data_IF_730898052792
#
_entry.id   IF_730898052792
#
_cell.length_a   1.000
_cell.length_b   1.000
_cell.length_c   1.000
_cell.angle_alpha   90.00
_cell.angle_beta   90.00
_cell.angle_gamma   90.00
#
_symmetry.space_group_name_H-M   'P 1'
#
loop_
_entity.id
_entity.type
_entity.pdbx_description
1 polymer ?
#
# COMPACT_ATOMS: atom_id res chain seq x y z
N UNK A 1 -35.34 9.95 -22.69
CA UNK A 1 -34.72 11.23 -21.53
C UNK A 1 -35.25 11.88 -21.47
N UNK A 2 -35.83 11.89 -19.84
CA UNK A 2 -35.56 12.80 -19.14
C UNK A 2 -35.10 12.84 -17.72
N UNK A 3 -34.07 13.27 -17.10
CA UNK A 3 -33.47 12.96 -16.21
C UNK A 3 -34.20 14.11 -14.78
N UNK A 4 -35.25 13.46 -14.08
CA UNK A 4 -35.79 14.65 -13.18
C UNK A 4 -34.76 15.12 -12.64
N UNK A 5 -34.55 16.35 -12.75
CA UNK A 5 -33.69 17.41 -11.45
C UNK A 5 -33.63 17.13 -10.52
N UNK A 6 -32.93 16.49 -9.85
CA UNK A 6 -32.62 16.38 -8.35
C UNK A 6 -31.99 17.98 -7.65
N UNK A 7 -32.76 18.26 -7.35
CA UNK A 7 -32.69 19.52 -6.60
C UNK A 7 -32.04 19.34 -5.15
N UNK A 8 -30.93 19.57 -5.55
CA UNK A 8 -29.94 19.29 -4.52
C UNK A 8 -29.67 20.70 -3.80
N UNK A 9 -30.90 20.59 -2.78
CA UNK A 9 -30.87 21.17 -1.10
C UNK A 9 -29.83 21.00 -0.37
N UNK A 10 -29.16 22.28 -1.00
CA UNK A 10 -27.81 22.81 -0.20
C UNK A 10 -28.29 22.80 1.37
N UNK A 11 -28.16 22.10 1.98
CA UNK A 11 -28.15 22.02 3.43
C UNK A 11 -27.05 23.27 3.53
N UNK A 12 -27.71 24.50 3.75
CA UNK A 12 -27.02 25.52 4.36
C UNK A 12 -26.74 24.90 6.34
N UNK A 13 -25.24 25.45 6.18
CA UNK A 13 -24.28 24.66 7.38
C UNK A 13 -25.07 25.77 7.78
N UNK A 14 -26.09 25.58 9.11
CA UNK A 14 -26.18 26.58 10.08
C UNK A 14 -25.04 26.49 11.06
N UNK A 15 -24.19 27.16 11.10
CA UNK A 15 -23.55 27.46 12.62
C UNK A 15 -24.07 27.75 13.76
N UNK A 16 -24.29 26.36 14.30
CA UNK A 16 -24.59 26.18 15.21
C UNK A 16 -23.64 25.80 16.30
N UNK A 17 -23.63 27.71 16.66
CA UNK A 17 -22.34 27.52 17.89
C UNK A 17 -22.90 26.90 19.10
N UNK A 18 -22.65 25.52 19.22
CA UNK A 18 -22.87 25.13 20.79
C UNK A 18 -21.64 25.53 21.60
N UNK A 19 -21.57 25.37 22.75
CA UNK A 19 -20.92 25.76 23.84
C UNK A 19 -20.50 24.01 24.37
N UNK A 20 -19.44 23.38 23.92
CA UNK A 20 -19.38 22.01 24.23
C UNK A 20 -18.64 21.83 25.42
N UNK A 21 -18.82 23.13 26.64
CA UNK A 21 -18.08 22.54 27.56
C UNK A 21 -19.12 22.61 28.61
N UNK A 22 -20.78 23.26 27.89
CA UNK A 22 -21.57 23.19 28.74
C UNK A 22 -22.19 22.12 29.51
N UNK A 23 -22.39 21.57 30.47
CA UNK A 23 -22.28 20.11 30.98
C UNK A 23 -23.82 19.78 30.80
N UNK A 24 -24.91 20.66 30.30
CA UNK A 24 -26.36 20.55 30.00
C UNK A 24 -26.34 19.96 28.66
N UNK A 25 -25.23 20.68 27.44
CA UNK A 25 -24.88 19.78 26.14
C UNK A 25 -23.95 18.72 26.14
N UNK A 26 -22.92 18.00 26.82
CA UNK A 26 -22.90 16.86 26.93
C UNK A 26 -23.27 15.98 27.31
N UNK A 27 -23.90 16.25 28.50
CA UNK A 27 -24.90 15.46 28.64
C UNK A 27 -26.71 14.91 28.01
N UNK A 28 -26.75 16.19 26.75
CA UNK A 28 -27.75 15.67 25.88
C UNK A 28 -27.05 14.90 24.99
N UNK A 29 -26.33 15.24 24.24
CA UNK A 29 -25.22 14.44 23.72
C UNK A 29 -24.94 13.25 24.13
N UNK A 30 -24.63 13.05 24.97
CA UNK A 30 -24.45 11.34 25.75
C UNK A 30 -25.36 10.76 25.53
N UNK A 31 -26.80 11.61 25.75
CA UNK A 31 -27.89 10.57 25.77
C UNK A 31 -28.80 10.21 24.41
N UNK A 32 -28.50 11.19 23.67
CA UNK A 32 -27.98 10.49 22.06
C UNK A 32 -27.75 9.73 21.47
N UNK A 33 -26.38 9.87 22.00
CA UNK A 33 -25.42 8.80 20.96
C UNK A 33 -25.85 7.32 21.95
N UNK A 34 -26.45 7.35 23.25
CA UNK A 34 -26.62 5.67 24.07
C UNK A 34 -27.94 5.25 23.70
N UNK A 35 -29.18 6.62 23.02
CA UNK A 35 -30.44 5.90 23.01
C UNK A 35 -30.27 5.24 21.57
N UNK A 36 -29.14 6.05 20.59
CA UNK A 36 -29.05 5.43 19.26
C UNK A 36 -28.03 3.84 19.13
N UNK A 37 -26.99 3.80 20.06
CA UNK A 37 -26.84 2.74 20.18
C UNK A 37 -27.58 1.53 21.00
N UNK A 38 -28.41 1.80 22.03
CA UNK A 38 -29.69 1.01 22.65
C UNK A 38 -30.32 0.74 21.00
N UNK A 39 -31.05 1.45 20.67
CA UNK A 39 -31.94 1.40 19.72
C UNK A 39 -31.36 0.41 18.83
N UNK A 40 -29.71 0.77 18.26
CA UNK A 40 -29.30 -0.19 17.31
C UNK A 40 -28.98 -1.95 17.63
N UNK A 41 -28.49 -1.98 19.07
CA UNK A 41 -28.40 -3.37 19.86
C UNK A 41 -30.12 -3.82 19.93
N UNK A 42 -30.56 -2.88 20.12
CA UNK A 42 -32.52 -3.51 20.09
C UNK A 42 -32.58 -4.42 18.80
N UNK A 43 -32.28 -3.61 17.84
CA UNK A 43 -32.78 -3.94 16.09
C UNK A 43 -31.41 -5.17 15.79
N UNK A 44 -29.99 -5.42 16.36
CA UNK A 44 -29.58 -6.02 16.02
C UNK A 44 -29.78 -7.68 16.69
N UNK A 45 -30.15 -7.52 17.80
CA UNK A 45 -30.63 -8.63 19.16
C UNK A 45 -32.22 -9.30 17.77
N UNK A 46 -33.16 -8.62 17.77
CA UNK A 46 -33.94 -9.04 16.91
C UNK A 46 -34.06 -9.48 15.84
N UNK A 47 -33.35 -9.02 15.09
CA UNK A 47 -32.82 -9.59 13.69
C UNK A 47 -32.30 -10.72 13.65
N UNK A 48 -31.06 -11.05 14.49
CA UNK A 48 -30.15 -11.78 14.12
C UNK A 48 -30.00 -13.15 15.46
N UNK A 49 -30.47 -13.03 17.02
CA UNK A 49 -30.85 -13.48 17.93
C UNK A 49 -31.92 -13.84 18.24
N UNK A 50 -32.80 -13.24 18.19
CA UNK A 50 -34.57 -13.72 18.15
C UNK A 50 -34.44 -14.87 17.52
N UNK A 51 -34.14 -14.68 16.44
CA UNK A 51 -34.66 -15.93 15.52
C UNK A 51 -34.01 -17.63 16.15
N UNK A 52 -32.56 -17.16 16.71
CA UNK A 52 -32.45 -18.32 16.89
C UNK A 52 -33.22 -18.80 18.34
N UNK A 53 -33.85 -18.48 18.77
CA UNK A 53 -34.54 -19.29 19.76
C UNK A 53 -35.75 -19.84 19.11
N UNK A 54 -36.51 -19.50 17.94
CA UNK A 54 -37.50 -19.60 17.00
C UNK A 54 -36.89 -21.27 16.15
N UNK A 55 -35.70 -21.17 15.96
CA UNK A 55 -34.89 -22.48 15.12
C UNK A 55 -34.23 -23.14 16.37
N UNK A 56 -34.51 -22.89 17.86
CA UNK A 56 -34.62 -23.98 18.82
C UNK A 56 -36.02 -25.01 18.83
N UNK A 57 -36.86 -23.96 18.57
CA UNK A 57 -38.35 -24.19 18.65
C UNK A 57 -38.23 -25.62 17.88
N UNK A 58 -38.01 -25.01 16.36
CA UNK A 58 -38.33 -25.89 15.49
C UNK A 58 -37.65 -27.24 15.11
N UNK A 59 -36.38 -27.32 15.71
CA UNK A 59 -35.43 -28.92 15.73
C UNK A 59 -36.37 -29.38 16.88
N UNK A 60 -36.79 -28.55 17.72
CA UNK A 60 -37.46 -29.46 18.90
C UNK A 60 -38.58 -29.95 18.25
N UNK A 61 -39.90 -29.66 17.58
CA UNK A 61 -40.63 -30.04 16.73
C UNK A 61 -40.38 -31.02 15.62
N UNK A 62 -39.55 -30.74 15.28
CA UNK A 62 -38.93 -31.55 14.16
C UNK A 62 -38.24 -33.54 15.11
N UNK A 63 -37.94 -32.83 16.21
CA UNK A 63 -37.40 -34.26 16.86
C UNK A 63 -38.46 -34.87 17.48
N UNK A 64 -39.57 -34.03 18.24
CA UNK A 64 -40.87 -34.48 18.72
C UNK A 64 -41.41 -35.31 17.87
N UNK A 65 -42.12 -34.35 16.37
CA UNK A 65 -43.44 -35.62 15.75
C UNK A 65 -42.72 -36.66 14.92
N UNK A 66 -41.52 -36.91 14.55
CA UNK A 66 -41.01 -38.09 14.24
C UNK A 66 -41.17 -39.34 15.85
N UNK A 67 -41.39 -38.88 16.85
CA UNK A 67 -41.52 -39.82 18.08
C UNK A 67 -43.00 -40.93 17.98
N UNK A 68 -43.82 -40.44 16.79
CA UNK A 68 -45.08 -41.41 16.18
C UNK A 68 -44.54 -42.72 14.99
N UNK A 69 -44.66 -43.98 15.31
CA UNK A 69 -44.26 -44.79 14.44
C UNK A 69 -43.53 -45.26 13.30
N UNK A 70 -42.22 -45.71 14.26
CA UNK A 70 -42.12 -46.62 13.20
C UNK A 70 -40.53 -46.00 12.25
N UNK A 71 -40.35 -45.20 12.23
CA UNK A 71 -38.97 -44.92 11.04
C UNK A 71 -37.93 -44.57 11.88
N UNK A 72 -36.93 -44.61 11.62
CA UNK A 72 -35.58 -44.56 12.37
C UNK A 72 -35.41 -42.85 12.70
N UNK A 73 -34.68 -42.46 13.77
CA UNK A 73 -34.68 -41.12 13.69
C UNK A 73 -33.65 -40.19 12.90
N UNK A 74 -33.81 -39.12 12.20
CA UNK A 74 -33.26 -38.87 11.51
C UNK A 74 -32.09 -38.72 12.58
N UNK A 75 -30.78 -38.52 12.51
CA UNK A 75 -29.86 -38.29 13.73
C UNK A 75 -29.62 -36.62 13.14
N UNK A 76 -29.09 -36.06 14.61
CA UNK A 76 -28.99 -34.40 15.10
C UNK A 76 -28.80 -33.83 13.80
N UNK A 77 -27.26 -34.31 13.37
CA UNK A 77 -26.25 -33.86 12.27
C UNK A 77 -27.57 -33.35 10.96
N UNK A 78 -28.18 -34.34 11.11
CA UNK A 78 -29.22 -34.06 9.19
C UNK A 78 -29.85 -33.24 9.96
N UNK A 79 -30.73 -33.21 10.83
CA UNK A 79 -31.79 -32.13 11.55
C UNK A 79 -30.94 -30.42 11.45
N UNK A 80 -29.78 -30.56 11.88
CA UNK A 80 -29.17 -29.42 12.16
C UNK A 80 -28.77 -28.42 10.20
N UNK A 81 -28.12 -29.54 9.39
CA UNK A 81 -28.49 -29.21 8.01
C UNK A 81 -29.05 -28.80 7.41
N UNK A 82 -30.53 -29.42 7.35
CA UNK A 82 -31.93 -29.10 7.11
C UNK A 82 -32.33 -27.35 7.58
N UNK A 83 -32.36 -27.22 8.76
CA UNK A 83 -32.09 -25.88 8.98
C UNK A 83 -31.50 -24.80 9.11
N UNK A 84 -30.25 -25.73 8.48
CA UNK A 84 -28.67 -24.59 7.82
C UNK A 84 -28.80 -23.96 7.08
N UNK A 85 -29.50 -24.93 6.05
CA UNK A 85 -29.89 -25.07 4.52
C UNK A 85 -30.77 -24.12 3.80
N UNK A 86 -32.08 -23.94 4.98
CA UNK A 86 -33.00 -22.90 4.87
C UNK A 86 -32.61 -21.15 5.12
N UNK A 87 -31.59 -21.19 6.33
CA UNK A 87 -31.67 -19.81 6.99
C UNK A 87 -29.79 -19.01 6.65
N UNK A 88 -28.74 -20.19 6.35
CA UNK A 88 -27.61 -19.30 6.08
C UNK A 88 -27.75 -18.77 4.53
N UNK A 89 -29.07 -19.21 3.55
CA UNK A 89 -28.89 -18.26 2.70
C UNK A 89 -28.88 -17.10 2.78
N UNK A 90 -29.41 -16.22 4.22
CA UNK A 90 -29.58 -14.69 4.26
C UNK A 90 -28.94 -14.17 5.64
N UNK A 91 -27.42 -15.28 5.33
CA UNK A 91 -26.48 -14.77 6.04
C UNK A 91 -25.44 -13.92 5.62
N UNK A 92 -25.25 -13.19 5.90
CA UNK A 92 -24.11 -12.31 5.41
C UNK A 92 -22.74 -12.20 6.51
N UNK A 93 -23.00 -12.97 7.50
CA UNK A 93 -22.11 -13.10 8.73
C UNK A 93 -20.21 -13.02 7.89
N UNK A 94 -20.72 -14.35 7.20
CA UNK A 94 -19.39 -14.51 6.40
C UNK A 94 -18.51 -13.60 5.71
N UNK A 95 -19.51 -12.98 5.11
CA UNK A 95 -18.92 -11.88 4.20
C UNK A 95 -18.38 -10.49 4.99
N UNK A 96 -19.04 -10.45 6.56
CA UNK A 96 -18.59 -9.46 7.26
C UNK A 96 -17.25 -9.32 7.76
N UNK A 97 -17.47 -10.84 8.73
CA UNK A 97 -16.44 -11.27 9.30
C UNK A 97 -14.93 -11.22 8.30
N UNK A 98 -14.98 -11.61 6.62
CA UNK A 98 -14.17 -11.81 5.74
C UNK A 98 -13.50 -13.02 5.11
N UNK A 99 -14.26 -14.17 6.21
CA UNK A 99 -14.06 -15.54 5.70
C UNK A 99 -14.57 -15.90 4.51
N UNK A 100 -15.61 -15.31 3.82
CA UNK A 100 -16.01 -15.81 2.48
C UNK A 100 -15.08 -15.04 1.31
N UNK A 101 -13.90 -16.50 0.85
CA UNK A 101 -13.46 -15.75 -0.14
C UNK A 101 -14.41 -15.61 -1.31
N UNK A 102 -14.24 -13.97 -1.91
CA UNK A 102 -15.24 -14.04 -3.36
C UNK A 102 -14.31 -14.44 -4.10
N UNK A 103 -15.26 -15.59 -4.53
CA UNK A 103 -14.94 -16.65 -5.92
C UNK A 103 -14.43 -15.90 -6.97
N UNK A 104 -14.57 -14.82 -7.68
CA UNK A 104 -14.68 -13.95 -8.73
C UNK A 104 -13.49 -13.33 -8.80
N UNK A 105 -13.23 -13.08 -7.69
CA UNK A 105 -11.77 -11.90 -7.50
C UNK A 105 -10.07 -12.38 -7.22
N UNK A 106 -10.18 -13.23 -6.60
CA UNK A 106 -8.71 -14.21 -6.25
C UNK A 106 -8.29 -14.44 -7.68
N UNK A 107 -8.68 -14.92 -8.75
CA UNK A 107 -8.06 -14.94 -9.93
C UNK A 107 -7.51 -13.86 -10.66
N UNK A 108 -7.96 -12.50 -10.18
CA UNK A 108 -7.60 -11.61 -10.64
C UNK A 108 -6.21 -10.93 -10.18
N UNK A 109 -6.37 -11.18 -8.60
CA UNK A 109 -5.22 -10.79 -7.44
C UNK A 109 -3.99 -11.50 -8.03
N UNK A 110 -4.32 -12.59 -8.36
CA UNK A 110 -2.70 -13.58 -8.03
C UNK A 110 -2.24 -13.16 -9.60
N UNK A 111 -2.91 -13.49 -10.85
CA UNK A 111 -2.62 -13.01 -11.71
C UNK A 111 -1.78 -11.70 -11.71
N UNK A 112 -2.36 -10.29 -11.65
CA UNK A 112 -1.62 -8.84 -11.51
C UNK A 112 -0.43 -9.19 -10.18
N UNK A 113 -0.54 -9.91 -9.39
CA UNK A 113 0.79 -10.38 -8.51
C UNK A 113 2.05 -11.26 -9.30
N UNK A 114 0.99 -12.28 -10.28
CA UNK A 114 2.16 -12.69 -10.62
C UNK A 114 2.76 -11.83 -12.29
N UNK A 115 1.74 -11.24 -12.95
CA UNK A 115 2.48 -10.05 -13.50
C UNK A 115 3.36 -9.31 -13.31
N UNK A 116 3.46 -8.48 -12.11
CA UNK A 116 4.13 -7.98 -11.52
C UNK A 116 5.99 -8.67 -11.17
N UNK A 117 5.69 -9.32 -10.72
CA UNK A 117 6.57 -10.47 -10.36
C UNK A 117 7.60 -10.62 -11.39
N UNK A 118 7.01 -10.89 -12.48
CA UNK A 118 7.87 -11.42 -14.11
C UNK A 118 8.51 -9.65 -14.81
N UNK A 119 7.41 -8.42 -14.10
CA UNK A 119 8.34 -7.28 -14.51
C UNK A 119 9.40 -6.84 -13.50
N UNK A 120 9.27 -7.38 -12.58
CA UNK A 120 10.60 -7.08 -11.88
C UNK A 120 11.71 -7.56 -12.09
N UNK A 121 11.49 -8.81 -12.43
CA UNK A 121 12.58 -9.98 -12.83
C UNK A 121 13.21 -9.37 -13.81
N UNK A 122 12.78 -8.98 -14.79
CA UNK A 122 13.08 -8.76 -15.89
C UNK A 122 14.01 -7.36 -16.14
N UNK A 123 13.62 -6.15 -15.04
CA UNK A 123 13.94 -5.37 -14.90
C UNK A 123 15.61 -5.15 -14.28
N UNK A 124 15.36 -6.64 -12.85
CA UNK A 124 16.63 -6.79 -12.35
C UNK A 124 17.43 -7.10 -13.54
N UNK A 125 17.13 -8.08 -14.51
CA UNK A 125 18.21 -8.90 -15.11
C UNK A 125 18.98 -7.64 -16.30
N UNK A 126 17.99 -6.48 -16.69
CA UNK A 126 18.08 -5.49 -17.30
C UNK A 126 19.31 -4.20 -16.61
N UNK A 127 18.97 -4.58 -15.51
CA UNK A 127 19.87 -3.76 -14.70
C UNK A 127 21.30 -4.21 -13.86
N UNK A 128 20.79 -5.60 -14.35
CA UNK A 128 22.43 -6.65 -14.30
C UNK A 128 23.53 -6.73 -15.05
N UNK A 129 22.70 -7.08 -16.13
CA UNK A 129 23.75 -6.34 -17.93
C UNK A 129 24.46 -4.99 -17.79
N UNK A 130 23.26 -3.99 -17.47
CA UNK A 130 23.97 -2.16 -17.18
C UNK A 130 24.95 -2.07 -16.31
N UNK A 131 25.17 -3.11 -15.23
CA UNK A 131 26.21 -3.15 -14.51
C UNK A 131 27.57 -3.55 -14.62
N UNK A 132 27.21 -5.11 -15.72
CA UNK A 132 28.31 -5.79 -15.98
C UNK A 132 29.26 -5.01 -17.06
N UNK A 133 28.28 -4.09 -18.22
CA UNK A 133 28.98 -3.43 -19.27
C UNK A 133 29.93 -2.65 -18.44
N UNK A 134 29.09 -1.66 -17.71
CA UNK A 134 30.19 -0.51 -16.75
C UNK A 134 31.11 -1.34 -16.16
N UNK A 135 30.87 -2.20 -15.92
CA UNK A 135 31.85 -3.05 -15.26
C UNK A 135 33.22 -3.18 -15.88
N UNK A 136 32.44 -3.54 -16.93
CA UNK A 136 33.68 -3.68 -18.08
C UNK A 136 34.20 -2.71 -18.89
N UNK A 137 33.27 -1.70 -19.02
CA UNK A 137 34.29 -0.38 -19.69
C UNK A 137 35.00 0.70 -18.80
N UNK A 138 34.70 0.35 -17.41
CA UNK A 138 35.39 1.54 -16.09
C UNK A 138 37.04 1.17 -16.12
N UNK A 139 37.59 -0.27 -16.00
CA UNK A 139 39.02 -0.31 -15.96
C UNK A 139 39.26 0.20 -17.46
N UNK A 140 38.59 0.08 -18.60
CA UNK A 140 39.27 1.01 -19.81
C UNK A 140 39.22 2.28 -20.16
N UNK A 141 38.50 2.95 -19.64
CA UNK A 141 38.25 4.30 -18.97
C UNK A 141 38.66 4.81 -17.83
N UNK A 142 39.05 3.98 -17.07
CA UNK A 142 40.45 4.55 -15.54
C UNK A 142 41.86 4.20 -16.31
N UNK A 143 42.43 3.66 -17.24
CA UNK A 143 43.90 3.31 -18.36
C UNK A 143 43.63 4.48 -18.87
N UNK A 144 42.87 5.00 -19.75
CA UNK A 144 43.34 5.92 -20.51
C UNK A 144 43.30 7.31 -20.04
N UNK A 145 42.38 7.43 -18.87
CA UNK A 145 42.52 8.45 -18.20
C UNK A 145 43.97 8.77 -17.43
N UNK A 146 44.36 7.83 -16.74
CA UNK A 146 45.83 7.60 -16.01
C UNK A 146 47.06 7.96 -17.43
N UNK A 147 46.42 7.51 -18.77
CA UNK A 147 47.86 7.84 -19.77
C UNK A 147 47.55 9.37 -19.98
N UNK A 148 46.68 10.15 -19.76
CA UNK A 148 46.30 11.29 -20.82
C UNK A 148 47.16 12.03 -19.08
N UNK A 149 46.58 11.49 -18.19
CA UNK A 149 47.22 12.15 -17.75
C UNK A 149 49.01 12.20 -16.81
N UNK A 150 49.63 10.96 -17.48
CA UNK A 150 51.09 10.65 -17.62
C UNK A 150 51.75 12.08 -18.80
N UNK A 151 50.76 11.84 -19.80
CA UNK A 151 51.24 12.52 -21.15
C UNK A 151 50.93 13.81 -20.95
N UNK A 152 49.92 14.26 -20.11
CA UNK A 152 50.32 15.81 -19.68
C UNK A 152 51.36 16.44 -19.17
N UNK A 153 51.28 16.03 -17.60
CA UNK A 153 52.45 15.74 -17.00
C UNK A 153 54.36 15.91 -17.85
N UNK A 154 54.39 15.43 -18.61
CA UNK A 154 55.53 15.00 -19.47
C UNK A 154 55.34 16.11 -20.11
N UNK A 155 54.50 16.73 -20.82
CA UNK A 155 54.32 18.39 -21.42
C UNK A 155 54.63 19.34 -20.52
N UNK A 156 54.16 19.39 -19.36
CA UNK A 156 54.33 20.62 -17.79
C UNK A 156 55.43 20.31 -17.86
N UNK A 157 56.47 19.59 -17.65
CA UNK A 157 57.81 19.33 -17.30
C UNK A 157 58.57 19.77 -18.24
N UNK A 158 57.98 19.61 -19.69
CA UNK A 158 59.15 20.29 -20.96
C UNK A 158 58.84 21.52 -20.87
N UNK A 159 57.92 22.35 -20.47
CA UNK A 159 57.17 23.70 -20.68
C UNK A 159 58.20 24.16 -19.22
N UNK A 160 58.48 23.80 -18.13
CA UNK A 160 58.62 24.19 -17.05
C UNK A 160 60.46 24.57 -17.21
N UNK A 161 61.05 23.11 -17.87
CA UNK A 161 62.54 23.44 -18.12
C UNK A 161 62.59 24.25 -19.42
N UNK A 162 61.88 24.42 -20.10
CA UNK A 162 61.82 25.45 -21.17
C UNK A 162 61.94 26.81 -20.54
N UNK A 163 60.65 26.67 -19.59
CA UNK A 163 60.69 28.35 -18.72
C UNK A 163 62.30 28.33 -18.10
N UNK A 164 62.63 27.97 -17.60
CA UNK A 164 63.88 28.30 -16.77
C UNK A 164 64.75 28.03 -17.61
N UNK A 165 65.07 27.92 -18.72
CA UNK A 165 66.24 28.13 -19.50
C UNK A 165 66.05 29.57 -20.38
N UNK A 166 64.90 29.43 -20.22
CA UNK A 166 64.62 31.15 -20.87
C UNK A 166 65.02 32.01 -19.64
N UNK A 167 64.38 31.79 -17.99
CA UNK A 167 65.28 32.65 -17.17
C UNK A 167 66.31 32.87 -16.81
N UNK A 168 67.37 31.91 -16.86
CA UNK A 168 68.38 31.91 -17.36
C UNK A 168 69.16 32.73 -18.03
N UNK A 169 68.87 32.37 -19.55
CA UNK A 169 69.33 33.28 -20.13
C UNK A 169 68.99 35.16 -20.07
N UNK A 170 67.68 35.55 -19.56
CA UNK A 170 67.88 36.45 -18.75
C UNK A 170 68.24 36.89 -18.07
N UNK A 171 68.54 36.12 -17.11
CA UNK A 171 69.26 36.32 -16.13
C UNK A 171 70.85 36.70 -16.07
N UNK A 172 71.39 35.72 -17.33
CA UNK A 172 72.93 35.79 -17.75
C UNK A 172 72.85 37.23 -18.77
N UNK A 173 71.75 37.55 -19.60
CA UNK A 173 71.67 38.84 -19.99
C UNK A 173 71.73 40.08 -19.38
N UNK A 174 70.83 40.07 -17.65
CA UNK A 174 71.39 41.24 -16.79
C UNK A 174 72.53 40.97 -15.98
N UNK A 175 72.88 40.25 -16.08
CA UNK A 175 74.69 40.27 -15.37
C UNK A 175 75.36 41.06 -16.59
N UNK A 176 75.35 40.55 -17.87
CA UNK A 176 76.63 41.22 -18.56
C UNK A 176 76.26 42.72 -18.63
N UNK A 177 74.85 43.36 -18.58
CA UNK A 177 74.31 44.59 -19.17
C UNK A 177 74.40 45.67 -17.96
N UNK A 178 73.87 44.79 -16.47
CA UNK A 178 73.78 45.62 -15.41
C UNK A 178 75.13 45.89 -14.61
N UNK A 179 76.04 45.10 -15.04
CA UNK A 179 76.93 45.26 -15.12
C UNK A 179 78.09 46.34 -15.36
N UNK A 180 77.67 47.14 -16.45
CA UNK A 180 77.94 48.43 -17.81
C UNK A 180 77.10 49.43 -16.42
N UNK A 181 76.41 49.78 -15.54
CA UNK A 181 76.05 51.33 -14.80
C UNK A 181 76.56 51.64 -13.60
N UNK A 182 77.66 51.78 -13.37
CA UNK A 182 78.51 52.34 -12.65
C UNK A 182 79.78 53.45 -13.33
#
# INVERSE_FOLDING_TARGET
>A
MVYKKVEVMMFKKANFEMNTDLETIKTACKDILQKHSKNRRHQIKKKYFDTVSANKLEMEKMKDALVLEGEEPKSAVEIVEEVLKTEVKQSTFLRNVRLQLSRNNSGKATAEVAAHARDLEQKLERSELQAEVMQEELPAIKMKAEEAEAARDKELELLRKKSQEQEEKLAHLMALFGAKVV
#
